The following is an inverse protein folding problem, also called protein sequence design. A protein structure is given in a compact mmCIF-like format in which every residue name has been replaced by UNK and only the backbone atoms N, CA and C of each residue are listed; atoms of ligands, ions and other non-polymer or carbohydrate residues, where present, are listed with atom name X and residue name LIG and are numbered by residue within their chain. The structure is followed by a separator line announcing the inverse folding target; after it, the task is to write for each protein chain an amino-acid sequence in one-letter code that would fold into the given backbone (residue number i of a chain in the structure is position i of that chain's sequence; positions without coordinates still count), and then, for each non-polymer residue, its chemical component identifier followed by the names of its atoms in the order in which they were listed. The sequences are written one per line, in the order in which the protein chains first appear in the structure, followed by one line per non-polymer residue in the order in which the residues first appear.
data_IF_659070448469
#
_entry.id   IF_659070448469
#
_cell.length_a   1.000
_cell.length_b   1.000
_cell.length_c   1.000
_cell.angle_alpha   90.00
_cell.angle_beta   90.00
_cell.angle_gamma   90.00
#
_symmetry.space_group_name_H-M   'P 1'
#
loop_
_entity.id
_entity.type
_entity.pdbx_description
1 polymer ?
#
# COMPACT_ATOMS: atom_id res chain seq x y z
N UNK A 1 -2.41 -5.34 -0.35
CA UNK A 1 -3.15 -5.09 -1.49
C UNK A 1 -2.26 -5.04 -2.39
N UNK A 2 -2.66 -5.23 -4.08
CA UNK A 2 -2.08 -5.59 -4.79
C UNK A 2 -3.17 -4.54 -5.98
N UNK A 3 -1.99 -3.96 -6.66
CA UNK A 3 -2.73 -2.93 -7.73
C UNK A 3 -1.95 -2.88 -8.77
N UNK A 4 -2.28 -2.66 -10.02
CA UNK A 4 -1.37 -2.17 -11.23
C UNK A 4 -1.68 -1.34 -12.11
N UNK A 5 -0.61 -0.20 -12.35
CA UNK A 5 -0.60 1.12 -13.10
C UNK A 5 0.30 2.07 -13.65
N UNK A 6 0.54 3.15 -13.71
CA UNK A 6 1.54 3.88 -14.08
C UNK A 6 2.10 4.40 -13.15
N UNK A 7 3.39 4.34 -13.19
CA UNK A 7 4.19 5.33 -11.84
C UNK A 7 3.43 5.98 -10.97
N UNK A 8 2.93 7.44 -11.56
CA UNK A 8 2.64 8.71 -11.34
C UNK A 8 1.10 8.24 -10.66
N UNK A 9 0.38 7.78 -11.37
CA UNK A 9 -1.00 6.83 -10.79
C UNK A 9 -1.36 6.22 -10.06
N UNK A 10 -0.12 4.91 -9.37
CA UNK A 10 0.29 4.57 -7.99
C UNK A 10 0.59 5.62 -7.50
N UNK A 11 1.25 6.28 -7.10
CA UNK A 11 2.00 7.58 -6.31
C UNK A 11 0.54 7.67 -6.23
N UNK A 12 0.00 8.92 -7.10
CA UNK A 12 -1.46 9.39 -6.79
C UNK A 12 -2.74 8.60 -5.27
N UNK A 13 -2.69 7.12 -5.81
CA UNK A 13 -2.87 6.09 -5.00
C UNK A 13 -2.67 6.53 -3.46
N UNK A 14 -1.28 5.95 -3.56
CA UNK A 14 -0.68 5.91 -2.04
C UNK A 14 -0.67 7.27 -1.09
N UNK A 15 -0.65 8.33 -1.93
CA UNK A 15 -0.96 9.45 -1.35
C UNK A 15 -2.40 9.75 -0.71
N UNK A 16 -3.03 9.56 -1.64
CA UNK A 16 -4.57 9.62 -1.29
C UNK A 16 -5.05 8.26 0.01
N UNK A 17 -4.48 7.60 -0.07
CA UNK A 17 -4.33 6.32 1.21
C UNK A 17 -3.29 7.14 2.55
N UNK A 18 -2.47 7.76 2.26
CA UNK A 18 -1.72 8.36 3.66
C UNK A 18 -2.60 9.64 3.96
N UNK A 19 -3.20 10.17 3.03
CA UNK A 19 -4.44 11.51 3.60
C UNK A 19 -5.38 11.38 4.27
N UNK A 20 -5.89 10.01 4.73
CA UNK A 20 -7.09 10.03 5.21
C UNK A 20 -7.14 10.26 6.58
N UNK A 21 -8.42 10.48 7.27
CA UNK A 21 -8.17 10.93 8.73
C UNK A 21 -7.98 9.99 9.26
N UNK A 22 -7.35 9.12 9.47
CA UNK A 22 -7.31 7.68 10.36
C UNK A 22 -5.61 7.15 9.85
N UNK A 23 -5.59 6.53 11.59
CA UNK A 23 -3.69 5.88 11.27
C UNK A 23 -3.94 4.88 10.58
N UNK A 24 -3.10 4.58 9.43
CA UNK A 24 -2.73 4.08 8.43
C UNK A 24 -1.16 3.90 8.42
N UNK A 25 -0.70 3.25 8.69
CA UNK A 25 1.28 2.57 8.04
C UNK A 25 1.21 1.62 6.71
N UNK A 26 2.15 1.91 6.11
CA UNK A 26 2.32 0.80 4.84
C UNK A 26 3.81 0.13 4.83
N UNK A 27 3.89 -0.76 4.90
CA UNK A 27 4.94 -1.81 4.93
C UNK A 27 5.12 -2.82 3.36
N UNK A 28 6.27 -3.10 3.34
CA UNK A 28 6.55 -4.11 2.35
C UNK A 28 6.01 -3.57 0.93
N UNK A 29 6.70 -2.76 0.96
CA UNK A 29 6.37 -2.18 -0.66
C UNK A 29 7.53 -3.44 -1.57
N UNK A 30 6.65 -3.24 -2.56
CA UNK A 30 7.51 -4.32 -4.09
C UNK A 30 6.62 -3.55 -5.39
N UNK A 31 7.56 -3.25 -6.16
CA UNK A 31 6.91 -2.51 -7.56
C UNK A 31 7.77 -3.31 -8.81
N UNK A 32 7.07 -3.73 -9.45
CA UNK A 32 7.78 -4.58 -10.75
C UNK A 32 7.13 -4.40 -12.04
N UNK A 33 7.69 -4.36 -12.80
CA UNK A 33 6.85 -4.16 -14.30
C UNK A 33 6.02 -5.77 -14.26
N UNK A 34 4.79 -5.00 -14.87
CA UNK A 34 4.19 -5.97 -15.04
C UNK A 34 4.09 -7.32 -16.05
N UNK A 35 4.83 -6.62 -17.28
CA UNK A 35 5.88 -7.59 -17.97
C UNK A 35 6.89 -6.97 -18.87
N UNK A 36 7.79 -8.34 -18.99
CA UNK A 36 9.55 -7.98 -18.91
C UNK A 36 9.64 -6.78 -19.11
N UNK A 37 9.61 -5.92 -20.47
CA UNK A 37 9.70 -5.03 -21.11
C UNK A 37 9.14 -3.95 -21.15
N UNK A 38 7.98 -3.30 -20.34
CA UNK A 38 7.18 -2.59 -20.88
C UNK A 38 6.84 -1.70 -19.46
N UNK A 39 8.07 -0.25 -19.47
CA UNK A 39 7.39 0.45 -17.75
C UNK A 39 6.35 1.25 -18.25
N UNK A 40 4.84 1.29 -18.95
CA UNK A 40 4.09 1.78 -18.80
C UNK A 40 3.12 1.21 -17.61
N UNK A 41 3.16 -0.13 -17.35
CA UNK A 41 2.25 -0.63 -16.09
C UNK A 41 3.28 -1.44 -15.13
N UNK A 42 3.06 -0.78 -14.16
CA UNK A 42 3.90 -1.89 -12.67
C UNK A 42 2.74 -2.02 -11.98
N UNK A 43 2.91 -3.49 -11.19
CA UNK A 43 1.94 -3.82 -10.37
C UNK A 43 3.40 -3.54 -9.08
N UNK A 44 2.35 -3.18 -8.29
CA UNK A 44 2.62 -2.69 -6.93
C UNK A 44 1.76 -3.84 -5.82
N UNK A 45 2.44 -3.88 -5.03
CA UNK A 45 2.53 -5.01 -4.18
C UNK A 45 2.60 -4.14 -2.05
N UNK A 46 1.67 -3.91 -1.67
CA UNK A 46 1.99 -3.03 -0.01
C UNK A 46 1.29 -3.89 0.72
N UNK A 47 1.55 -3.61 1.67
CA UNK A 47 0.96 -4.04 3.21
C UNK A 47 0.22 -2.96 4.26
N UNK A 48 -1.02 -2.36 4.11
CA UNK A 48 -1.55 -1.55 5.01
C UNK A 48 -2.30 -2.27 6.32
N UNK A 49 -1.84 -1.45 7.60
CA UNK A 49 -1.94 -1.69 8.85
C UNK A 49 -2.99 -0.43 9.47
N UNK A 50 -3.55 -0.95 10.19
CA UNK A 50 -4.73 0.54 10.65
C UNK A 50 -4.44 -0.23 12.32
N UNK A 51 -4.65 0.87 13.11
CA UNK A 51 -4.39 0.64 14.66
C UNK A 51 -5.64 0.73 15.36
N UNK A 52 -5.67 -0.02 16.54
CA UNK A 52 -7.23 0.66 17.53
C UNK A 52 -6.63 -0.21 18.77
N UNK A 53 -7.52 0.65 20.10
CA UNK A 53 -6.66 0.34 20.84
C UNK A 53 -7.49 -1.10 21.24
N UNK A 54 -6.30 -1.91 22.03
CA UNK A 54 -7.07 -3.15 23.00
C UNK A 54 -7.17 -3.32 24.26
N UNK A 55 -8.52 -2.90 24.65
CA UNK A 55 -8.86 -3.02 25.85
C UNK A 55 -8.33 -4.63 26.73
N UNK A 56 -8.28 -5.48 26.00
CA UNK A 56 -8.69 -6.95 26.39
C UNK A 56 -7.11 -7.45 27.05
N UNK A 57 -5.78 -6.91 26.74
CA UNK A 57 -4.51 -7.39 26.50
C UNK A 57 -4.09 -8.64 26.35
N UNK A 58 -2.79 -8.60 26.52
CA UNK A 58 -2.38 -9.92 25.68
C UNK A 58 -3.06 -11.16 26.81
N UNK A 59 -3.92 -11.80 26.03
CA UNK A 59 -4.38 -12.85 26.79
C UNK A 59 -3.52 -13.95 26.38
N UNK A 60 -2.86 -14.70 27.43
CA UNK A 60 -1.88 -15.62 27.74
C UNK A 60 -2.41 -16.78 27.29
#
# INVERSE_FOLDING_TARGET
IKVVGGYHDLATFISGVSSLPRIVTLHDFEIKPESGNSSSKLRMSILAKTYRYNDKGLQK
#
